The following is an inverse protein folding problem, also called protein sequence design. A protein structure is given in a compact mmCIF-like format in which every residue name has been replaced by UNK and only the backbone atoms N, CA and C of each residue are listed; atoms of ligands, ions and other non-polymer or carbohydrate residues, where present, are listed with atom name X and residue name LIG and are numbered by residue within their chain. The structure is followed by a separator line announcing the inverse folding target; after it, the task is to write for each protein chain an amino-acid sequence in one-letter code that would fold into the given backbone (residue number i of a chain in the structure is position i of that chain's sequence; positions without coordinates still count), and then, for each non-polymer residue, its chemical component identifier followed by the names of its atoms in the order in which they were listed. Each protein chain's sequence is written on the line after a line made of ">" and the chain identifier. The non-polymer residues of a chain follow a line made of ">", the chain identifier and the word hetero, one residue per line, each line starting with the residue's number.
data_IF_000883722027
#
_entry.id   IF_000883722027
#
_cell.length_a   1.000
_cell.length_b   1.000
_cell.length_c   1.000
_cell.angle_alpha   90.00
_cell.angle_beta   90.00
_cell.angle_gamma   90.00
#
_symmetry.space_group_name_H-M   'P 1'
#
loop_
_entity.id
_entity.type
_entity.pdbx_description
1 polymer ?
#
# COMPACT_ATOMS: atom_id res chain seq x y z
N UNK A 1 14.17 -33.48 -26.35
CA UNK A 1 13.67 -33.48 -25.52
C UNK A 1 13.43 -32.24 -24.94
N UNK A 2 12.49 -30.89 -24.56
CA UNK A 2 12.89 -29.50 -24.40
C UNK A 2 13.12 -29.85 -22.87
N UNK A 3 13.96 -28.83 -22.87
CA UNK A 3 14.09 -28.49 -21.09
C UNK A 3 13.24 -27.95 -20.34
N UNK A 4 12.88 -28.83 -19.03
CA UNK A 4 12.14 -28.28 -18.03
C UNK A 4 11.74 -26.42 -17.65
N UNK A 5 13.10 -25.92 -17.93
CA UNK A 5 13.35 -24.47 -17.37
C UNK A 5 12.92 -23.98 -18.21
N UNK A 6 12.61 -24.43 -19.82
CA UNK A 6 12.64 -23.41 -20.96
C UNK A 6 10.91 -23.18 -21.13
N UNK A 7 10.39 -24.04 -20.71
CA UNK A 7 8.76 -24.18 -20.47
C UNK A 7 7.82 -23.31 -19.62
N UNK A 8 8.77 -23.67 -17.85
CA UNK A 8 8.57 -22.31 -16.66
C UNK A 8 8.70 -20.74 -17.32
N UNK A 9 9.95 -20.56 -18.06
CA UNK A 9 10.43 -19.40 -18.61
C UNK A 9 9.08 -18.79 -19.61
N UNK A 10 8.78 -19.27 -20.21
CA UNK A 10 7.98 -19.49 -21.25
C UNK A 10 6.49 -18.92 -20.79
N UNK A 11 5.82 -19.95 -19.55
CA UNK A 11 4.91 -19.70 -18.86
C UNK A 11 4.72 -18.38 -18.01
N UNK A 12 5.74 -18.12 -17.60
CA UNK A 12 6.03 -16.55 -16.54
C UNK A 12 6.06 -15.56 -17.94
N UNK A 13 6.68 -15.64 -18.57
CA UNK A 13 6.63 -14.47 -19.50
C UNK A 13 5.32 -14.17 -20.21
N UNK A 14 4.35 -15.19 -20.03
CA UNK A 14 2.93 -15.43 -20.65
C UNK A 14 2.19 -14.65 -19.91
N UNK A 15 2.43 -14.76 -18.80
CA UNK A 15 1.47 -14.74 -17.56
C UNK A 15 1.90 -13.04 -17.26
N UNK A 16 2.92 -12.87 -17.33
CA UNK A 16 3.57 -11.39 -16.94
C UNK A 16 3.15 -10.41 -17.90
N UNK A 17 2.85 -10.89 -19.01
CA UNK A 17 2.35 -9.96 -20.29
C UNK A 17 1.05 -9.68 -20.18
N UNK A 18 0.11 -11.00 -20.14
CA UNK A 18 -1.59 -10.48 -19.81
C UNK A 18 -1.61 -9.99 -18.50
N UNK A 19 -0.83 -9.91 -17.35
CA UNK A 19 -1.13 -9.18 -16.23
C UNK A 19 -0.83 -7.70 -16.67
N UNK A 20 -0.01 -7.58 -17.11
CA UNK A 20 0.75 -6.39 -17.56
C UNK A 20 -0.57 -5.63 -18.68
N UNK A 21 -1.04 -6.39 -19.29
CA UNK A 21 -1.90 -5.74 -20.32
C UNK A 21 -3.42 -5.83 -19.45
N UNK A 22 -3.72 -6.39 -18.70
CA UNK A 22 -4.96 -6.70 -18.09
C UNK A 22 -4.88 -4.72 -17.08
N UNK A 23 -4.10 -5.03 -16.59
CA UNK A 23 -3.29 -3.37 -15.54
C UNK A 23 -3.65 -2.55 -16.28
N UNK A 24 -2.97 -2.25 -17.87
CA UNK A 24 -2.64 -0.90 -18.49
C UNK A 24 -4.32 -0.97 -18.78
N UNK A 25 -5.33 -2.01 -19.66
CA UNK A 25 -6.64 -1.65 -19.88
C UNK A 25 -7.25 -1.44 -18.95
N UNK A 26 -7.27 -0.94 -17.38
CA UNK A 26 -8.06 -0.67 -16.73
C UNK A 26 -7.35 1.34 -15.98
N UNK A 27 -6.46 1.79 -16.51
CA UNK A 27 -5.45 2.74 -15.98
C UNK A 27 -6.11 3.89 -16.80
N UNK A 28 -6.22 5.03 -15.60
CA UNK A 28 -6.63 6.54 -16.58
C UNK A 28 -5.51 6.82 -17.14
N UNK A 29 -5.93 7.96 -18.49
CA UNK A 29 -4.68 8.16 -18.89
C UNK A 29 -3.43 8.85 -18.30
N UNK A 30 -3.74 9.34 -17.24
CA UNK A 30 -2.56 9.93 -16.28
C UNK A 30 -1.85 8.61 -15.39
N UNK A 31 -2.75 7.75 -15.11
CA UNK A 31 -1.94 7.05 -14.40
C UNK A 31 -0.94 6.33 -15.29
N UNK A 32 -1.63 5.79 -16.62
CA UNK A 32 -1.17 5.06 -17.81
C UNK A 32 -0.05 5.95 -18.09
N UNK A 33 0.07 7.22 -18.39
CA UNK A 33 1.42 8.23 -18.40
C UNK A 33 2.90 7.97 -17.72
N UNK A 34 2.21 7.50 -16.56
CA UNK A 34 3.06 7.30 -15.49
C UNK A 34 4.10 5.73 -15.61
N UNK A 35 3.19 4.53 -15.79
CA UNK A 35 3.64 3.70 -15.95
C UNK A 35 3.77 2.80 -17.16
N UNK A 36 3.41 3.16 -18.29
CA UNK A 36 3.35 2.42 -19.64
C UNK A 36 5.17 1.64 -20.46
N UNK A 37 5.95 2.50 -19.77
CA UNK A 37 7.19 2.41 -20.00
C UNK A 37 7.76 0.89 -19.04
N UNK A 38 6.99 0.39 -18.22
CA UNK A 38 7.19 -0.47 -17.54
C UNK A 38 6.75 -2.01 -18.42
N UNK A 39 8.20 -2.89 -18.17
CA UNK A 39 7.78 -4.16 -18.44
C UNK A 39 7.40 -5.44 -17.92
N UNK A 40 7.13 -4.91 -16.66
CA UNK A 40 6.68 -6.63 -15.06
C UNK A 40 5.89 -5.75 -15.06
N UNK A 41 4.16 -6.91 -14.63
CA UNK A 41 3.00 -6.67 -14.44
C UNK A 41 3.31 -5.97 -12.91
N UNK A 42 4.24 -6.81 -11.53
CA UNK A 42 4.72 -6.24 -10.88
C UNK A 42 5.03 -4.63 -10.62
N UNK A 43 5.87 -4.22 -11.35
CA UNK A 43 6.57 -2.64 -11.18
C UNK A 43 4.98 -2.12 -11.53
N UNK A 44 4.16 -1.76 -12.07
CA UNK A 44 3.42 -1.58 -12.53
C UNK A 44 2.07 -1.03 -11.36
N UNK A 45 2.26 -2.76 -10.86
CA UNK A 45 1.14 -3.17 -9.65
C UNK A 45 1.89 -2.15 -8.66
N UNK A 46 3.14 -2.38 -7.95
CA UNK A 46 3.72 -1.34 -7.05
C UNK A 46 3.27 -0.70 -7.48
N UNK A 47 3.93 0.23 -8.14
CA UNK A 47 3.37 2.03 -8.61
C UNK A 47 2.44 2.21 -8.10
N UNK A 48 1.59 1.81 -8.86
CA UNK A 48 -0.06 1.87 -8.27
C UNK A 48 -0.12 2.26 -7.00
N UNK A 49 0.16 0.96 -5.75
CA UNK A 49 0.15 0.57 -4.65
C UNK A 49 0.93 1.70 -3.97
N UNK A 50 1.79 2.25 -4.57
CA UNK A 50 2.66 3.34 -3.83
C UNK A 50 2.47 4.36 -3.88
N UNK A 51 1.73 4.53 -5.46
CA UNK A 51 0.87 6.25 -5.67
C UNK A 51 -0.64 6.10 -4.60
N UNK A 52 -1.40 5.22 -4.91
CA UNK A 52 -2.44 5.52 -3.99
C UNK A 52 -2.60 5.12 -2.39
N UNK A 53 -2.24 4.11 -2.13
CA UNK A 53 -2.41 4.06 -0.62
C UNK A 53 -0.88 4.15 0.12
N UNK A 54 0.66 4.94 -0.69
CA UNK A 54 1.64 5.58 -0.04
C UNK A 54 2.39 4.12 0.10
N UNK A 55 4.02 4.76 0.46
CA UNK A 55 4.93 3.61 0.80
C UNK A 55 4.77 2.80 1.72
N UNK A 56 5.17 2.13 2.13
CA UNK A 56 5.66 1.76 3.17
C UNK A 56 6.35 2.42 4.34
N UNK A 57 7.19 3.09 4.30
CA UNK A 57 8.17 3.62 4.67
C UNK A 57 7.27 5.15 4.48
N UNK A 58 6.01 5.70 4.19
CA UNK A 58 5.28 7.02 4.91
C UNK A 58 4.44 6.17 5.73
N UNK A 59 3.97 4.82 5.80
CA UNK A 59 2.76 4.34 6.39
C UNK A 59 3.56 4.65 8.02
N UNK A 60 4.44 3.57 7.90
CA UNK A 60 5.34 4.08 9.26
C UNK A 60 5.92 4.76 9.30
N UNK A 61 5.99 5.85 9.20
CA UNK A 61 5.94 7.00 9.53
C UNK A 61 4.63 7.69 10.15
N UNK A 62 3.79 7.70 9.28
CA UNK A 62 2.64 8.00 10.29
C UNK A 62 2.10 7.33 11.07
N UNK A 63 2.16 6.03 11.26
CA UNK A 63 2.18 5.46 12.50
C UNK A 63 2.87 5.51 13.56
N UNK A 64 3.91 5.96 13.68
CA UNK A 64 5.24 6.53 14.89
C UNK A 64 4.55 7.66 15.22
N UNK A 65 3.99 8.88 13.88
CA UNK A 65 4.28 10.20 14.25
C UNK A 65 2.11 10.04 15.32
N UNK A 66 1.19 9.24 15.02
CA UNK A 66 0.29 9.34 15.67
C UNK A 66 0.41 8.52 16.86
N UNK A 67 1.28 7.58 17.09
CA UNK A 67 1.79 6.96 18.52
C UNK A 67 2.24 7.70 19.18
N UNK A 68 3.28 9.22 18.95
CA UNK A 68 3.97 9.90 19.49
C UNK A 68 2.45 11.01 20.06
N UNK A 69 1.53 11.39 19.12
CA UNK A 69 0.83 11.93 19.58
C UNK A 69 -0.27 11.78 20.32
N UNK A 70 -0.72 9.90 20.26
CA UNK A 70 -1.32 9.56 21.46
C UNK A 70 -0.52 9.24 22.67
N UNK A 71 0.66 9.34 23.04
CA UNK A 71 1.52 9.56 24.34
C UNK A 71 1.76 11.20 24.86
N UNK A 72 1.80 11.94 23.58
CA UNK A 72 1.63 13.14 23.90
C UNK A 72 0.61 13.90 24.41
N UNK A 73 -0.66 12.75 24.17
CA UNK A 73 -1.81 13.60 24.31
C UNK A 73 -2.33 13.98 25.46
N UNK A 74 -2.59 15.23 26.04
CA UNK A 74 -3.10 15.84 27.11
C UNK A 74 -4.30 17.23 26.59
N UNK A 75 -5.42 17.05 27.55
CA UNK A 75 -5.90 18.00 27.29
C UNK A 75 -5.90 19.15 27.78
N UNK A 76 -6.16 20.00 26.77
CA UNK A 76 -6.06 21.44 26.93
C UNK A 76 -7.36 22.28 28.14
N UNK A 77 -6.44 23.27 28.97
CA UNK A 77 -7.06 23.90 29.80
C UNK A 77 -8.88 24.02 29.19
N UNK A 78 -8.94 24.75 27.76
CA UNK A 78 -9.90 25.19 27.47
C UNK A 78 -11.14 24.39 27.05
N UNK A 79 -10.14 23.31 26.82
CA UNK A 79 -10.75 21.77 25.85
C UNK A 79 -12.08 21.27 26.72
N UNK A 80 -13.42 21.09 26.09
CA UNK A 80 -14.43 20.18 27.16
C UNK A 80 -14.03 18.70 26.78
N UNK A 81 -14.41 17.50 27.89
CA UNK A 81 -13.65 16.27 27.88
C UNK A 81 -14.59 15.48 26.50
N UNK A 82 -15.75 16.09 26.00
CA UNK A 82 -16.24 15.12 25.06
C UNK A 82 -15.51 15.81 23.64
N UNK A 83 -14.77 17.32 23.68
CA UNK A 83 -14.11 17.21 22.68
C UNK A 83 -12.54 16.67 22.33
N UNK A 84 -12.35 16.51 23.63
CA UNK A 84 -10.80 15.73 24.15
C UNK A 84 -10.97 14.03 23.68
N UNK A 85 -11.94 14.09 24.26
CA UNK A 85 -12.22 12.06 24.10
C UNK A 85 -12.43 11.85 22.24
N UNK A 86 -13.09 12.93 21.58
CA UNK A 86 -13.25 12.79 20.19
C UNK A 86 -12.13 12.79 19.33
N UNK A 87 -11.06 14.09 19.79
CA UNK A 87 -9.73 13.59 19.04
C UNK A 87 -9.06 12.91 19.42
N UNK A 88 -9.34 12.03 21.09
CA UNK A 88 -8.53 11.04 21.39
C UNK A 88 -8.99 9.49 20.66
N UNK A 89 -10.24 9.62 20.21
CA UNK A 89 -10.86 8.71 19.61
C UNK A 89 -10.41 8.41 18.04
N UNK A 90 -10.06 9.86 17.36
CA UNK A 90 -9.84 9.79 16.00
C UNK A 90 -8.59 9.52 15.83
N UNK A 91 -7.51 9.41 16.79
CA UNK A 91 -6.37 9.10 16.57
C UNK A 91 -6.06 7.64 17.01
N UNK A 92 -7.01 7.45 17.72
CA UNK A 92 -6.94 5.72 18.12
C UNK A 92 -7.52 5.22 16.78
N UNK A 93 -8.41 5.33 16.28
CA UNK A 93 -9.09 4.92 15.17
C UNK A 93 -8.30 4.50 13.59
N UNK A 94 -7.50 6.13 13.51
CA UNK A 94 -6.23 6.17 12.79
C UNK A 94 -5.13 5.05 12.58
N UNK A 95 -5.03 4.88 14.17
CA UNK A 95 -3.88 4.29 14.37
C UNK A 95 -4.45 2.90 13.93
N UNK A 96 -5.26 1.95 13.95
CA UNK A 96 -6.10 0.92 14.30
C UNK A 96 -6.46 0.83 12.56
N UNK A 97 -6.83 1.56 11.68
CA UNK A 97 -6.76 1.25 10.01
C UNK A 97 -5.61 1.73 10.07
N UNK A 98 -4.31 2.25 10.57
CA UNK A 98 -2.48 1.83 9.52
C UNK A 98 -2.63 0.38 10.40
N UNK A 99 -2.63 -0.06 11.33
CA UNK A 99 -2.30 -1.45 12.10
C UNK A 99 -2.93 -2.91 11.19
N UNK A 100 -3.85 -2.28 10.68
CA UNK A 100 -4.60 -3.51 9.72
C UNK A 100 -3.80 -3.52 8.58
N UNK A 101 -3.56 -2.00 7.98
CA UNK A 101 -2.84 -2.41 6.62
C UNK A 101 -1.06 -2.91 6.78
N UNK A 102 -0.63 -3.23 8.09
CA UNK A 102 0.86 -3.42 7.77
C UNK A 102 0.19 -5.26 8.23
N UNK A 103 -0.64 -5.69 8.69
CA UNK A 103 -0.56 -7.21 8.87
C UNK A 103 -0.89 -7.64 7.54
N UNK A 104 -2.09 -7.20 6.26
CA UNK A 104 -1.47 -7.30 4.84
C UNK A 104 -0.86 -7.40 4.18
N UNK A 105 0.20 -6.09 4.53
CA UNK A 105 2.03 -6.34 3.54
C UNK A 105 2.44 -7.29 3.82
N UNK A 106 2.02 -8.22 5.11
CA UNK A 106 3.10 -8.81 5.55
C UNK A 106 2.78 -10.71 5.15
N UNK A 107 1.69 -10.59 4.78
CA UNK A 107 0.45 -11.67 4.02
C UNK A 107 1.06 -11.26 2.81
N UNK A 108 1.37 -10.78 1.84
CA UNK A 108 1.35 -10.49 0.55
C UNK A 108 2.85 -10.88 -0.11
N UNK A 109 3.83 -10.67 0.78
CA UNK A 109 5.01 -10.85 0.54
C UNK A 109 5.24 -12.58 0.99
N UNK A 110 4.19 -13.30 1.41
CA UNK A 110 4.38 -14.85 1.74
C UNK A 110 3.94 -15.49 0.37
N UNK A 111 3.10 -14.51 -0.33
CA UNK A 111 1.71 -15.81 -1.28
C UNK A 111 2.60 -15.10 -2.88
N UNK A 112 3.50 -14.32 -3.04
CA UNK A 112 4.50 -13.95 -4.43
C UNK A 112 5.90 -15.23 -4.22
#
# INVERSE_FOLDING_TARGET
>A
MRSPGTDEHKSRFLLNSQATHALMCSLSQEDYSKVHNFRSAKQIWDTLVITYEGSFEVKCNKLSLLTCKCKLFSMEEAEDIKTMFGCFQSIMNELQSLGRHYANYHHIDKIL
#
